data_IF_449202450451
#
_entry.id   IF_449202450451
#
_cell.length_a   1.000
_cell.length_b   1.000
_cell.length_c   1.000
_cell.angle_alpha   90.00
_cell.angle_beta   90.00
_cell.angle_gamma   90.00
#
_symmetry.space_group_name_H-M   'P 1'
#
loop_
_entity.id
_entity.type
_entity.pdbx_description
1 polymer ?
2 polymer ?
3 non-polymer ?
4 water ?
#
# COMPACT_ATOMS: atom_id res chain seq x y z
N UNK A 1 -9.90 1.90 2.31
CA UNK A 1 -9.71 1.73 3.74
C UNK A 1 -11.14 1.56 4.24
N UNK A 2 -11.41 0.48 4.97
CA UNK A 2 -12.73 0.18 5.50
C UNK A 2 -12.67 0.49 6.99
N UNK A 3 -13.66 1.22 7.54
CA UNK A 3 -13.73 1.47 8.96
C UNK A 3 -12.81 2.55 9.46
N UNK A 4 -12.21 3.35 8.57
CA UNK A 4 -11.32 4.42 8.97
C UNK A 4 -12.03 5.77 8.94
N UNK A 5 -11.32 6.86 8.72
CA UNK A 5 -11.91 8.19 8.76
C UNK A 5 -11.18 9.03 7.74
N UNK A 6 -11.72 10.15 7.25
CA UNK A 6 -10.98 10.98 6.31
C UNK A 6 -9.78 11.58 7.01
N UNK A 7 -8.57 11.43 6.47
CA UNK A 7 -7.38 12.01 7.08
C UNK A 7 -7.47 13.54 7.11
N UNK A 8 -6.80 14.11 8.10
CA UNK A 8 -6.57 15.55 8.12
C UNK A 8 -5.75 15.80 6.84
N UNK A 9 -6.09 16.76 5.97
CA UNK A 9 -5.42 16.96 4.71
C UNK A 9 -3.94 17.19 4.95
N UNK A 10 -3.13 16.47 4.17
CA UNK A 10 -1.67 16.55 4.18
C UNK A 10 -1.06 16.07 5.51
N UNK A 11 -1.79 15.36 6.39
CA UNK A 11 -1.20 14.79 7.60
C UNK A 11 -0.38 13.55 7.23
N UNK A 12 -0.49 12.93 6.03
CA UNK A 12 0.31 11.80 5.64
C UNK A 12 1.08 12.26 4.40
N UNK A 13 2.00 13.25 4.46
CA UNK A 13 2.55 13.91 3.26
C UNK A 13 3.47 13.05 2.39
N UNK A 14 3.81 11.84 2.88
CA UNK A 14 4.56 10.80 2.15
C UNK A 14 3.67 9.96 1.25
N UNK A 15 2.35 10.02 1.41
CA UNK A 15 1.41 9.21 0.65
C UNK A 15 1.37 9.63 -0.83
N UNK A 16 1.49 8.71 -1.76
CA UNK A 16 1.31 9.04 -3.16
C UNK A 16 0.25 8.14 -3.79
N UNK A 17 -0.28 8.61 -4.92
CA UNK A 17 -1.20 7.86 -5.75
C UNK A 17 -0.44 7.44 -7.00
N UNK A 18 -0.54 6.19 -7.41
CA UNK A 18 0.05 5.72 -8.65
C UNK A 18 -1.12 5.70 -9.63
N UNK A 19 -0.86 6.33 -10.76
CA UNK A 19 -1.91 6.54 -11.74
C UNK A 19 -1.51 6.16 -13.14
N UNK A 20 -2.31 5.36 -13.81
CA UNK A 20 -2.08 5.05 -15.22
C UNK A 20 -3.47 5.06 -15.83
N UNK A 21 -4.10 6.22 -15.94
CA UNK A 21 -5.45 6.29 -16.48
C UNK A 21 -6.44 6.52 -15.36
N UNK A 22 -6.11 6.03 -14.16
CA UNK A 22 -6.91 6.20 -12.94
C UNK A 22 -6.04 5.73 -11.77
N UNK A 23 -6.36 6.08 -10.54
CA UNK A 23 -5.65 5.61 -9.36
C UNK A 23 -5.79 4.09 -9.25
N UNK A 24 -4.70 3.36 -9.10
CA UNK A 24 -4.81 1.91 -8.94
C UNK A 24 -4.04 1.37 -7.74
N UNK A 25 -3.07 2.12 -7.22
CA UNK A 25 -2.27 1.70 -6.07
C UNK A 25 -1.73 2.95 -5.39
N UNK A 26 -1.30 2.81 -4.15
CA UNK A 26 -0.65 3.88 -3.41
C UNK A 26 0.86 3.61 -3.39
N UNK A 27 1.57 4.46 -2.68
CA UNK A 27 3.02 4.34 -2.50
C UNK A 27 3.44 5.32 -1.42
N UNK A 28 4.73 5.33 -1.09
CA UNK A 28 5.27 6.21 -0.07
C UNK A 28 6.56 6.83 -0.58
N UNK A 29 6.66 8.14 -0.52
CA UNK A 29 7.87 8.84 -0.85
C UNK A 29 8.90 8.61 0.26
N UNK A 30 10.07 8.08 -0.06
CA UNK A 30 11.10 7.86 0.96
C UNK A 30 12.25 8.86 0.83
N UNK A 31 12.35 9.62 -0.27
CA UNK A 31 13.26 10.75 -0.39
C UNK A 31 12.85 11.48 -1.65
N UNK A 32 13.54 12.53 -2.09
CA UNK A 32 13.16 13.35 -3.24
C UNK A 32 13.02 12.59 -4.55
N UNK A 33 13.74 11.47 -4.71
CA UNK A 33 13.76 10.77 -5.97
C UNK A 33 13.11 9.42 -6.05
N UNK A 34 12.69 8.87 -4.90
CA UNK A 34 12.25 7.48 -4.87
C UNK A 34 10.97 7.27 -4.05
N UNK A 35 10.17 6.36 -4.57
CA UNK A 35 8.89 5.94 -3.99
C UNK A 35 8.94 4.42 -3.75
N UNK A 36 8.44 3.97 -2.59
CA UNK A 36 8.34 2.55 -2.30
C UNK A 36 6.87 2.18 -2.53
N UNK A 37 6.63 1.07 -3.21
CA UNK A 37 5.27 0.55 -3.36
C UNK A 37 5.33 -0.99 -3.37
N UNK A 38 4.26 -1.67 -3.72
CA UNK A 38 4.18 -3.12 -3.74
C UNK A 38 4.58 -3.58 -5.13
N UNK A 39 5.32 -4.69 -5.19
CA UNK A 39 5.71 -5.27 -6.47
C UNK A 39 4.53 -5.69 -7.37
N UNK A 40 3.37 -6.10 -6.82
CA UNK A 40 2.26 -6.47 -7.67
C UNK A 40 1.63 -5.23 -8.32
N UNK A 41 2.00 -4.01 -7.92
CA UNK A 41 1.52 -2.79 -8.52
C UNK A 41 2.38 -2.41 -9.73
N UNK A 42 3.37 -3.25 -10.12
CA UNK A 42 4.27 -2.97 -11.23
C UNK A 42 3.57 -2.64 -12.53
N UNK A 43 4.01 -1.55 -13.18
CA UNK A 43 3.65 -1.23 -14.56
C UNK A 43 4.96 -0.65 -15.11
N UNK A 44 5.34 -0.71 -16.39
CA UNK A 44 6.65 -0.20 -16.78
C UNK A 44 6.85 1.31 -16.71
N UNK A 45 5.75 2.06 -16.70
CA UNK A 45 5.80 3.48 -16.51
C UNK A 45 4.52 3.82 -15.73
N UNK A 46 4.61 4.69 -14.75
CA UNK A 46 3.46 5.12 -13.96
C UNK A 46 3.61 6.59 -13.73
N UNK A 47 2.50 7.26 -13.47
CA UNK A 47 2.60 8.63 -13.06
C UNK A 47 2.39 8.65 -11.53
N UNK A 48 3.29 9.29 -10.79
CA UNK A 48 3.21 9.37 -9.34
C UNK A 48 2.56 10.71 -9.01
N UNK A 49 1.52 10.74 -8.19
CA UNK A 49 0.84 11.97 -7.83
C UNK A 49 0.99 12.18 -6.34
N UNK A 50 1.71 13.26 -6.08
CA UNK A 50 2.10 13.68 -4.76
C UNK A 50 1.29 14.89 -4.32
N UNK A 51 1.23 15.14 -3.04
CA UNK A 51 0.53 16.30 -2.48
C UNK A 51 -0.98 16.21 -2.68
N UNK A 52 -1.51 14.99 -2.76
CA UNK A 52 -2.93 14.78 -2.96
C UNK A 52 -3.76 14.70 -1.69
N UNK A 53 -4.96 15.27 -1.67
CA UNK A 53 -5.91 14.89 -0.63
C UNK A 53 -7.16 14.32 -1.31
N UNK A 54 -7.89 15.10 -2.10
CA UNK A 54 -8.99 14.58 -2.89
C UNK A 54 -8.43 14.34 -4.28
N UNK A 55 -8.38 13.11 -4.76
CA UNK A 55 -7.72 12.80 -6.03
C UNK A 55 -8.50 13.18 -7.27
N UNK A 56 -9.78 13.50 -7.10
CA UNK A 56 -10.61 13.90 -8.22
C UNK A 56 -10.74 15.40 -8.40
N UNK A 57 -10.10 16.20 -7.56
CA UNK A 57 -10.20 17.66 -7.59
C UNK A 57 -8.82 18.31 -7.65
N UNK A 58 -8.50 19.31 -8.47
CA UNK A 58 -7.21 19.98 -8.39
C UNK A 58 -7.30 20.99 -7.29
N UNK A 59 -6.43 20.81 -6.31
CA UNK A 59 -6.46 21.58 -5.09
C UNK A 59 -5.29 22.55 -5.08
N UNK A 60 -4.25 22.44 -5.90
CA UNK A 60 -3.15 23.40 -5.85
C UNK A 60 -1.92 22.83 -5.17
N UNK A 61 -2.06 21.77 -4.40
CA UNK A 61 -0.96 21.13 -3.70
C UNK A 61 -0.20 20.05 -4.46
N UNK A 62 -0.72 19.63 -5.61
CA UNK A 62 -0.28 18.43 -6.30
C UNK A 62 0.98 18.56 -7.12
N UNK A 63 1.76 17.48 -7.20
CA UNK A 63 2.89 17.42 -8.12
C UNK A 63 2.67 16.10 -8.87
N UNK A 64 2.61 16.06 -10.19
CA UNK A 64 2.43 14.82 -10.91
C UNK A 64 3.77 14.56 -11.57
N UNK A 65 4.43 13.43 -11.36
CA UNK A 65 5.77 13.18 -11.90
C UNK A 65 5.80 11.77 -12.47
N UNK A 66 6.25 11.62 -13.71
CA UNK A 66 6.38 10.34 -14.38
C UNK A 66 7.54 9.52 -13.77
N UNK A 67 7.45 8.21 -13.77
CA UNK A 67 8.56 7.38 -13.31
C UNK A 67 9.64 7.33 -14.37
N UNK A 68 10.90 7.18 -14.00
CA UNK A 68 11.92 6.87 -14.98
C UNK A 68 12.32 5.41 -14.85
N UNK A 69 12.21 4.75 -13.69
CA UNK A 69 12.56 3.35 -13.54
C UNK A 69 11.60 2.76 -12.54
N UNK A 70 11.12 1.54 -12.75
CA UNK A 70 10.24 0.84 -11.81
C UNK A 70 10.95 -0.51 -11.59
N UNK A 71 11.34 -0.77 -10.36
CA UNK A 71 12.21 -1.89 -10.03
C UNK A 71 11.56 -2.80 -8.99
N UNK A 72 11.10 -3.97 -9.39
CA UNK A 72 10.55 -4.94 -8.45
C UNK A 72 11.67 -5.64 -7.71
N UNK A 73 11.38 -6.06 -6.48
CA UNK A 73 12.35 -6.83 -5.72
C UNK A 73 12.70 -8.06 -6.56
N UNK A 74 13.98 -8.46 -6.68
CA UNK A 74 14.39 -9.58 -7.52
C UNK A 74 13.73 -10.91 -7.16
N UNK A 75 13.40 -11.08 -5.88
CA UNK A 75 12.78 -12.32 -5.44
C UNK A 75 11.26 -12.25 -5.32
N UNK A 76 10.59 -11.26 -5.93
CA UNK A 76 9.14 -11.17 -5.88
C UNK A 76 8.56 -12.43 -6.50
N UNK A 77 7.49 -12.95 -5.91
CA UNK A 77 6.88 -14.15 -6.42
C UNK A 77 5.39 -13.92 -6.59
N UNK A 78 4.91 -13.89 -7.82
CA UNK A 78 3.52 -13.61 -8.07
C UNK A 78 2.54 -14.67 -7.66
N UNK A 79 3.01 -15.91 -7.47
CA UNK A 79 2.11 -17.02 -7.12
C UNK A 79 1.52 -16.81 -5.74
N UNK A 80 2.42 -16.51 -4.81
CA UNK A 80 2.01 -16.33 -3.41
C UNK A 80 2.21 -14.91 -2.89
N UNK A 81 2.52 -13.94 -3.77
CA UNK A 81 2.72 -12.53 -3.45
C UNK A 81 3.82 -12.34 -2.39
N UNK A 82 4.91 -13.08 -2.54
CA UNK A 82 5.97 -12.99 -1.56
C UNK A 82 6.99 -11.94 -1.99
N UNK A 83 7.64 -11.24 -1.04
CA UNK A 83 8.63 -10.18 -1.28
C UNK A 83 8.01 -9.10 -2.17
N UNK A 84 6.86 -8.65 -1.68
CA UNK A 84 6.01 -7.74 -2.44
C UNK A 84 6.43 -6.29 -2.23
N UNK A 85 7.60 -5.88 -2.73
CA UNK A 85 8.07 -4.52 -2.56
C UNK A 85 8.77 -4.09 -3.85
N UNK A 86 8.69 -2.79 -4.16
CA UNK A 86 9.14 -2.22 -5.42
C UNK A 86 9.61 -0.81 -5.21
N UNK A 87 10.60 -0.35 -5.99
CA UNK A 87 11.05 1.02 -5.94
C UNK A 87 10.71 1.69 -7.27
N UNK A 88 10.30 2.94 -7.19
CA UNK A 88 9.98 3.74 -8.36
C UNK A 88 10.87 4.96 -8.26
N UNK A 89 11.67 5.18 -9.31
CA UNK A 89 12.51 6.37 -9.39
C UNK A 89 11.74 7.42 -10.18
N UNK A 90 11.69 8.62 -9.68
CA UNK A 90 10.96 9.72 -10.29
C UNK A 90 11.84 10.32 -11.41
N UNK A 91 11.26 10.72 -12.54
CA UNK A 91 12.02 11.34 -13.61
C UNK A 91 12.57 12.69 -13.18
N UNK A 92 11.98 13.39 -12.21
CA UNK A 92 12.52 14.62 -11.69
C UNK A 92 12.29 14.58 -10.18
N UNK A 93 13.10 15.16 -9.30
CA UNK A 93 12.86 15.14 -7.88
C UNK A 93 11.60 15.89 -7.50
N UNK A 94 10.95 15.39 -6.45
CA UNK A 94 9.78 16.05 -5.88
C UNK A 94 10.23 17.30 -5.13
N UNK A 95 9.40 18.33 -5.05
CA UNK A 95 9.72 19.52 -4.28
C UNK A 95 9.19 19.22 -2.88
N UNK A 96 10.03 19.20 -1.87
CA UNK A 96 9.54 18.92 -0.53
C UNK A 96 9.03 20.21 0.07
N UNK A 97 7.82 20.17 0.62
CA UNK A 97 7.20 21.36 1.16
C UNK A 97 6.17 20.90 2.19
N UNK A 98 5.21 21.74 2.55
CA UNK A 98 4.19 21.44 3.54
C UNK A 98 3.34 20.24 3.14
N UNK A 99 3.20 20.01 1.85
CA UNK A 99 2.32 18.98 1.33
C UNK A 99 3.04 17.67 1.04
N UNK A 100 4.36 17.74 0.82
CA UNK A 100 5.11 16.61 0.30
C UNK A 100 6.33 16.46 1.16
N UNK A 101 6.43 15.37 1.94
CA UNK A 101 7.54 15.11 2.82
C UNK A 101 7.82 13.61 2.82
N UNK A 102 9.08 13.13 2.82
CA UNK A 102 9.38 11.70 2.83
C UNK A 102 9.08 11.06 4.18
N UNK A 103 8.95 9.72 4.20
CA UNK A 103 8.84 8.99 5.44
C UNK A 103 10.14 8.21 5.64
N UNK A 104 10.58 8.08 6.88
CA UNK A 104 11.81 7.36 7.24
C UNK A 104 11.66 5.86 7.09
N UNK A 105 12.74 5.22 6.63
CA UNK A 105 12.83 3.77 6.58
C UNK A 105 13.04 3.26 7.99
N UNK A 106 12.67 2.01 8.33
CA UNK A 106 12.71 1.56 9.72
C UNK A 106 14.12 1.32 10.23
N UNK A 107 14.38 1.63 11.49
CA UNK A 107 15.69 1.33 12.06
C UNK A 107 15.68 -0.12 12.54
N UNK A 108 14.52 -0.75 12.81
CA UNK A 108 14.40 -2.13 13.27
C UNK A 108 12.97 -2.57 13.03
N UNK A 109 12.67 -3.85 13.17
CA UNK A 109 11.32 -4.35 12.93
C UNK A 109 10.45 -3.96 14.10
N UNK A 110 9.22 -3.49 13.90
CA UNK A 110 8.35 -3.11 15.00
C UNK A 110 7.76 -4.37 15.63
N UNK A 111 7.65 -4.51 16.95
CA UNK A 111 7.09 -5.69 17.61
C UNK A 111 5.57 -5.78 17.54
N UNK A 112 4.99 -6.97 17.68
CA UNK A 112 3.54 -7.10 17.74
C UNK A 112 2.98 -6.19 18.84
N UNK A 113 1.78 -5.65 18.59
CA UNK A 113 1.15 -4.75 19.52
C UNK A 113 1.43 -3.29 19.19
N UNK A 114 2.45 -2.95 18.38
CA UNK A 114 2.69 -1.56 18.00
C UNK A 114 1.49 -1.02 17.22
N UNK A 115 1.05 0.20 17.54
CA UNK A 115 -0.04 0.85 16.85
C UNK A 115 0.54 1.63 15.66
N UNK A 116 -0.06 1.51 14.49
CA UNK A 116 0.43 2.11 13.26
C UNK A 116 -0.75 2.77 12.56
N UNK A 117 -0.45 3.53 11.50
CA UNK A 117 -1.46 4.14 10.65
C UNK A 117 -1.32 3.60 9.23
N UNK A 118 -2.42 3.26 8.60
CA UNK A 118 -2.43 2.90 7.20
C UNK A 118 -3.38 3.90 6.54
N UNK A 119 -3.13 4.27 5.30
CA UNK A 119 -3.96 5.26 4.60
C UNK A 119 -4.06 4.90 3.13
N UNK A 120 -5.08 5.40 2.45
CA UNK A 120 -5.19 5.14 1.03
C UNK A 120 -6.52 5.60 0.49
N UNK A 121 -6.65 5.46 -0.83
CA UNK A 121 -7.84 5.89 -1.54
C UNK A 121 -8.58 4.66 -2.06
N UNK A 122 -8.43 3.48 -1.45
CA UNK A 122 -9.11 2.30 -1.95
C UNK A 122 -10.56 2.23 -1.44
N UNK A 123 -11.20 1.11 -1.75
CA UNK A 123 -12.58 0.79 -1.40
C UNK A 123 -12.84 0.94 0.09
N UNK A 124 -13.92 1.64 0.43
CA UNK A 124 -14.32 1.85 1.82
C UNK A 124 -15.50 0.96 2.24
N UNK A 125 -16.14 0.28 1.29
CA UNK A 125 -17.33 -0.53 1.55
C UNK A 125 -18.36 0.25 2.38
N UNK A 126 -18.50 1.55 2.11
CA UNK A 126 -19.42 2.42 2.83
C UNK A 126 -19.93 3.51 1.88
N UNK A 127 -21.22 3.73 2.02
CA UNK A 127 -21.95 4.76 1.30
C UNK A 127 -21.59 6.14 1.86
N UNK A 128 -21.06 6.26 3.08
CA UNK A 128 -20.78 7.58 3.62
C UNK A 128 -19.30 7.94 3.64
N UNK A 129 -18.39 6.98 3.44
CA UNK A 129 -16.97 7.33 3.47
C UNK A 129 -16.56 7.37 2.00
N UNK A 130 -16.04 8.52 1.60
CA UNK A 130 -15.71 8.77 0.22
C UNK A 130 -14.28 8.36 -0.07
N UNK A 131 -14.06 7.33 -0.88
CA UNK A 131 -12.71 6.88 -1.16
C UNK A 131 -11.88 7.88 -1.97
N UNK A 132 -12.45 8.95 -2.55
CA UNK A 132 -11.63 9.92 -3.25
C UNK A 132 -10.89 10.85 -2.30
N UNK A 133 -11.30 10.92 -1.04
CA UNK A 133 -10.59 11.74 -0.10
C UNK A 133 -9.75 10.77 0.73
N UNK A 134 -8.49 11.10 0.97
CA UNK A 134 -7.61 10.14 1.65
C UNK A 134 -8.15 9.67 3.00
N UNK A 135 -8.26 8.36 3.19
CA UNK A 135 -8.75 7.76 4.42
C UNK A 135 -7.59 7.26 5.27
N UNK A 136 -7.78 7.30 6.58
CA UNK A 136 -6.76 6.95 7.56
C UNK A 136 -7.35 5.94 8.52
N UNK A 137 -6.53 5.02 9.04
CA UNK A 137 -6.98 3.99 9.94
C UNK A 137 -5.83 3.59 10.88
N UNK A 138 -6.08 3.42 12.18
CA UNK A 138 -5.03 3.03 13.11
C UNK A 138 -5.21 1.56 13.37
N UNK A 139 -4.15 0.77 13.14
CA UNK A 139 -4.19 -0.69 13.22
C UNK A 139 -2.96 -1.16 14.00
N UNK A 140 -3.08 -2.17 14.89
CA UNK A 140 -1.95 -2.79 15.58
C UNK A 140 -1.29 -3.91 14.78
N UNK A 141 0.01 -4.08 14.89
CA UNK A 141 0.66 -5.23 14.26
C UNK A 141 0.24 -6.46 15.11
N UNK A 142 -0.12 -7.56 14.47
CA UNK A 142 -0.48 -8.80 15.16
C UNK A 142 0.72 -9.71 15.27
N UNK A 143 0.70 -10.63 16.24
CA UNK A 143 1.79 -11.59 16.42
C UNK A 143 1.86 -12.55 15.25
N UNK A 144 3.01 -13.18 15.02
CA UNK A 144 3.09 -14.22 13.98
C UNK A 144 2.09 -15.35 14.29
N UNK A 145 1.82 -15.71 15.56
CA UNK A 145 0.90 -16.79 15.90
C UNK A 145 -0.49 -16.48 15.36
N UNK A 146 -0.97 -15.26 15.59
CA UNK A 146 -2.29 -14.87 15.09
C UNK A 146 -2.38 -14.78 13.58
N UNK A 147 -1.32 -14.26 12.97
CA UNK A 147 -1.23 -14.11 11.52
C UNK A 147 -1.23 -15.48 10.85
N UNK A 148 -0.39 -16.42 11.31
CA UNK A 148 -0.34 -17.75 10.73
C UNK A 148 -1.61 -18.53 11.09
N UNK A 149 -2.24 -18.30 12.24
CA UNK A 149 -3.50 -18.99 12.52
C UNK A 149 -4.58 -18.56 11.54
N UNK A 150 -4.63 -17.28 11.17
CA UNK A 150 -5.58 -16.77 10.17
C UNK A 150 -5.35 -17.32 8.76
N UNK A 151 -4.09 -17.51 8.39
CA UNK A 151 -3.75 -17.93 7.05
C UNK A 151 -2.71 -19.04 7.15
N UNK A 152 -3.12 -20.28 7.53
CA UNK A 152 -2.21 -21.40 7.79
C UNK A 152 -1.18 -21.69 6.70
N UNK A 153 0.08 -21.60 7.10
CA UNK A 153 1.18 -21.90 6.20
C UNK A 153 1.37 -20.88 5.08
N UNK A 154 0.74 -19.71 5.12
CA UNK A 154 0.82 -18.77 4.00
C UNK A 154 1.72 -17.56 4.26
N UNK A 155 2.13 -17.38 5.49
CA UNK A 155 2.82 -16.17 5.91
C UNK A 155 4.31 -16.43 5.92
N UNK A 156 5.04 -15.69 5.10
CA UNK A 156 6.48 -15.85 5.02
C UNK A 156 7.17 -14.84 5.92
N UNK A 157 8.51 -14.84 5.95
CA UNK A 157 9.24 -13.90 6.78
C UNK A 157 9.10 -12.49 6.20
N UNK A 158 8.69 -12.34 4.94
CA UNK A 158 8.57 -11.02 4.34
C UNK A 158 7.17 -10.44 4.55
N UNK A 159 6.36 -11.00 5.46
CA UNK A 159 4.97 -10.58 5.61
C UNK A 159 4.61 -10.42 7.06
N UNK A 160 3.68 -9.52 7.39
CA UNK A 160 3.12 -9.51 8.74
C UNK A 160 1.65 -9.14 8.64
N UNK A 161 0.85 -9.44 9.65
CA UNK A 161 -0.56 -9.11 9.67
C UNK A 161 -0.72 -7.93 10.60
N UNK A 162 -1.71 -7.09 10.31
CA UNK A 162 -2.02 -5.94 11.17
C UNK A 162 -3.51 -5.70 10.97
N UNK A 163 -4.15 -5.28 12.05
CA UNK A 163 -5.58 -5.10 11.99
C UNK A 163 -6.26 -5.68 13.21
N UNK A 164 -7.49 -6.13 12.99
CA UNK A 164 -8.39 -6.55 14.04
C UNK A 164 -8.99 -7.88 13.62
N UNK A 165 -8.84 -8.94 14.41
CA UNK A 165 -9.39 -10.24 14.05
C UNK A 165 -10.91 -10.25 14.04
N UNK A 166 -11.55 -9.31 14.75
CA UNK A 166 -13.01 -9.19 14.75
C UNK A 166 -13.57 -8.67 13.41
N UNK A 167 -12.69 -8.06 12.61
CA UNK A 167 -13.07 -7.52 11.33
C UNK A 167 -13.54 -6.07 11.45
N UNK A 168 -14.13 -5.54 10.39
CA UNK A 168 -14.67 -4.20 10.42
C UNK A 168 -13.68 -3.09 10.08
N UNK A 169 -12.37 -3.25 10.29
CA UNK A 169 -11.39 -2.20 10.02
C UNK A 169 -10.27 -2.83 9.19
N UNK A 170 -9.95 -2.33 7.99
CA UNK A 170 -8.92 -2.97 7.18
C UNK A 170 -8.55 -2.12 5.98
N UNK A 171 -7.45 -2.44 5.29
CA UNK A 171 -7.19 -1.85 3.99
C UNK A 171 -7.95 -2.71 2.95
N UNK A 172 -8.12 -2.27 1.70
CA UNK A 172 -8.95 -2.96 0.74
C UNK A 172 -8.47 -2.59 -0.66
N UNK A 173 -9.10 -3.08 -1.74
CA UNK A 173 -8.64 -2.86 -3.10
C UNK A 173 -8.52 -1.39 -3.45
N UNK A 174 -7.34 -1.02 -3.99
CA UNK A 174 -7.02 0.36 -4.31
C UNK A 174 -6.07 0.90 -3.25
N UNK A 175 -5.87 0.22 -2.10
CA UNK A 175 -4.90 0.63 -1.08
C UNK A 175 -3.50 0.00 -1.26
N UNK A 176 -3.35 -1.06 -2.06
CA UNK A 176 -2.07 -1.72 -2.29
C UNK A 176 -0.91 -0.76 -2.52
N UNK A 177 0.24 -1.07 -1.93
CA UNK A 177 1.42 -0.27 -2.17
C UNK A 177 1.56 0.87 -1.19
N UNK A 178 0.48 1.28 -0.49
CA UNK A 178 0.51 2.37 0.44
C UNK A 178 1.18 2.04 1.76
N UNK A 179 1.35 3.06 2.61
CA UNK A 179 2.13 2.99 3.84
C UNK A 179 1.44 2.37 5.05
N UNK A 180 2.23 1.66 5.86
CA UNK A 180 1.86 1.35 7.23
C UNK A 180 3.00 2.03 7.99
N UNK A 181 2.70 3.12 8.67
CA UNK A 181 3.68 3.94 9.39
C UNK A 181 3.49 3.74 10.89
N UNK A 182 4.59 3.44 11.60
CA UNK A 182 4.53 3.17 13.02
C UNK A 182 5.63 3.98 13.64
N UNK A 183 5.25 4.89 14.53
CA UNK A 183 6.17 5.78 15.24
C UNK A 183 7.11 6.49 14.27
N UNK A 184 6.55 6.95 13.16
CA UNK A 184 7.30 7.74 12.20
C UNK A 184 8.20 6.94 11.28
N UNK A 185 8.04 5.63 11.19
CA UNK A 185 8.85 4.81 10.30
C UNK A 185 7.97 3.97 9.41
N UNK A 186 8.34 3.79 8.13
CA UNK A 186 7.58 2.96 7.23
C UNK A 186 7.84 1.49 7.57
N UNK A 187 6.90 0.81 8.25
CA UNK A 187 7.08 -0.59 8.60
C UNK A 187 6.42 -1.54 7.61
N UNK A 188 5.37 -1.16 6.88
CA UNK A 188 4.70 -2.07 5.98
C UNK A 188 4.21 -1.37 4.72
N UNK A 189 3.96 -2.23 3.73
CA UNK A 189 3.42 -1.85 2.44
C UNK A 189 2.13 -2.63 2.29
N UNK A 190 0.98 -2.03 1.99
CA UNK A 190 -0.27 -2.77 1.83
C UNK A 190 -0.13 -3.83 0.75
N UNK A 191 -0.48 -5.09 1.03
CA UNK A 191 -0.23 -6.14 0.07
C UNK A 191 -1.45 -6.98 -0.23
N UNK A 192 -1.95 -7.90 0.62
CA UNK A 192 -3.03 -8.78 0.22
C UNK A 192 -3.91 -9.15 1.40
N UNK A 193 -5.00 -9.85 1.16
CA UNK A 193 -5.80 -10.37 2.27
C UNK A 193 -6.87 -11.27 1.67
N UNK A 194 -7.72 -11.89 2.48
CA UNK A 194 -8.87 -12.63 1.97
C UNK A 194 -9.99 -11.62 2.18
N UNK A 195 -10.48 -10.99 1.09
CA UNK A 195 -11.49 -9.94 1.18
C UNK A 195 -10.94 -8.72 1.89
N UNK A 196 -11.84 -7.98 2.55
CA UNK A 196 -11.47 -6.82 3.33
C UNK A 196 -12.38 -6.78 4.52
N UNK A 197 -11.77 -6.56 5.69
CA UNK A 197 -12.42 -6.35 6.97
C UNK A 197 -13.30 -7.54 7.40
N UNK A 198 -13.03 -8.75 6.90
CA UNK A 198 -13.76 -9.93 7.31
C UNK A 198 -13.20 -10.44 8.64
N UNK A 199 -14.01 -10.95 9.59
CA UNK A 199 -13.55 -11.64 10.79
C UNK A 199 -12.56 -12.76 10.48
N UNK A 200 -11.48 -12.71 11.23
CA UNK A 200 -10.43 -13.73 11.16
C UNK A 200 -9.55 -13.60 9.92
N UNK A 201 -9.69 -12.53 9.12
CA UNK A 201 -8.90 -12.36 7.90
C UNK A 201 -8.29 -10.97 7.92
N UNK A 202 -7.33 -10.68 8.80
CA UNK A 202 -6.72 -9.35 8.89
C UNK A 202 -5.87 -9.10 7.65
N UNK A 203 -5.54 -7.84 7.38
CA UNK A 203 -4.73 -7.56 6.19
C UNK A 203 -3.29 -8.05 6.36
N UNK A 204 -2.68 -8.44 5.25
CA UNK A 204 -1.27 -8.84 5.25
C UNK A 204 -0.46 -7.74 4.55
N UNK A 205 0.75 -7.46 5.05
CA UNK A 205 1.57 -6.33 4.65
C UNK A 205 2.98 -6.82 4.40
N UNK A 206 3.67 -6.24 3.41
CA UNK A 206 5.09 -6.56 3.18
C UNK A 206 5.88 -5.93 4.31
N UNK A 207 6.82 -6.72 4.84
CA UNK A 207 7.58 -6.34 6.01
C UNK A 207 8.80 -5.53 5.57
N UNK A 208 8.76 -4.20 5.65
CA UNK A 208 9.82 -3.36 5.10
C UNK A 208 11.15 -3.55 5.80
N UNK A 209 11.15 -3.82 7.13
CA UNK A 209 12.40 -3.86 7.87
C UNK A 209 13.34 -4.94 7.42
N UNK A 210 12.92 -5.94 6.66
CA UNK A 210 13.88 -6.94 6.23
C UNK A 210 14.45 -6.58 4.86
N UNK A 211 14.05 -5.45 4.28
CA UNK A 211 14.49 -5.07 2.94
C UNK A 211 15.40 -3.85 2.96
N UNK A 212 15.85 -3.38 4.12
CA UNK A 212 16.67 -2.18 4.20
C UNK A 212 17.92 -2.23 3.33
N UNK A 213 18.59 -3.38 3.34
CA UNK A 213 19.80 -3.55 2.55
C UNK A 213 19.51 -3.35 1.06
N UNK A 214 18.53 -4.05 0.50
CA UNK A 214 18.18 -3.92 -0.91
C UNK A 214 17.67 -2.51 -1.22
N UNK A 215 16.83 -1.93 -0.37
CA UNK A 215 16.31 -0.60 -0.62
C UNK A 215 17.43 0.44 -0.64
N UNK A 216 18.31 0.49 0.36
CA UNK A 216 19.32 1.53 0.37
C UNK A 216 20.40 1.29 -0.70
N UNK A 217 20.77 0.06 -1.01
CA UNK A 217 21.74 -0.12 -2.10
C UNK A 217 21.11 0.24 -3.44
N UNK A 218 19.86 -0.16 -3.74
CA UNK A 218 19.24 0.20 -5.01
C UNK A 218 19.03 1.70 -5.14
N UNK A 219 18.69 2.43 -4.09
CA UNK A 219 18.46 3.86 -4.24
C UNK A 219 19.72 4.63 -4.58
N UNK A 220 20.88 3.95 -4.50
CA UNK A 220 22.16 4.52 -4.88
C UNK A 220 22.42 4.49 -6.41
N UNK A 221 21.66 3.68 -7.17
CA UNK A 221 21.82 3.47 -8.60
C UNK A 221 23.20 2.89 -8.93
N UNK A 222 23.68 3.13 -10.15
CA UNK A 222 24.94 2.68 -10.68
C UNK A 222 25.31 3.69 -11.78
N UNK B 1 -8.33 -17.34 -0.72
CA UNK B 1 -8.55 -16.57 -1.90
C UNK B 1 -7.55 -15.44 -1.64
N UNK B 2 -6.27 -15.68 -1.95
CA UNK B 2 -5.22 -14.67 -1.76
C UNK B 2 -5.59 -13.63 -2.78
N UNK B 3 -5.97 -12.41 -2.38
CA UNK B 3 -6.28 -11.41 -3.38
C UNK B 3 -5.48 -10.15 -3.06
N UNK B 4 -4.49 -9.74 -3.86
CA UNK B 4 -3.78 -8.48 -3.65
C UNK B 4 -4.70 -7.26 -3.73
N UNK B 5 -4.41 -6.21 -2.99
CA UNK B 5 -5.31 -5.08 -2.95
C UNK B 5 -5.12 -4.02 -4.05
N UNK B 6 -4.90 -4.37 -5.23
CA UNK B 6 -4.75 -3.40 -6.31
C UNK B 6 -6.14 -3.14 -6.90
N UNK B 7 -6.44 -1.93 -7.41
CA UNK B 7 -7.71 -1.69 -8.09
C UNK B 7 -7.53 -2.07 -9.56
N UNK B 8 -8.30 -3.02 -10.07
CA UNK B 8 -8.15 -3.55 -11.42
C UNK B 8 -9.54 -3.83 -11.94
N UNK B 9 -9.81 -3.29 -13.13
CA UNK B 9 -11.07 -3.49 -13.80
C UNK B 9 -11.09 -4.91 -14.36
N UNK B 10 -12.23 -5.56 -14.39
CA UNK B 10 -12.32 -6.90 -14.96
C UNK B 10 -13.71 -7.13 -15.55
N UNK B 11 -13.77 -8.07 -16.48
CA UNK B 11 -14.99 -8.55 -17.11
C UNK B 11 -15.14 -10.01 -16.65
N UNK B 12 -14.02 -10.72 -16.48
CA UNK B 12 -14.00 -12.12 -16.06
C UNK B 12 -12.92 -12.32 -15.00
N UNK B 13 -13.02 -13.40 -14.21
CA UNK B 13 -12.08 -13.76 -13.16
C UNK B 13 -10.67 -13.78 -13.67
N UNK B 14 -10.44 -14.34 -14.85
CA UNK B 14 -9.14 -14.46 -15.51
C UNK B 14 -8.38 -13.14 -15.68
N UNK B 15 -9.05 -12.01 -15.50
CA UNK B 15 -8.40 -10.71 -15.60
C UNK B 15 -7.64 -10.34 -14.34
N UNK B 16 -8.07 -10.93 -13.24
CA UNK B 16 -7.55 -10.62 -11.93
C UNK B 16 -6.26 -11.35 -11.58
N UNK B 17 -5.55 -10.85 -10.58
CA UNK B 17 -4.35 -11.49 -10.08
C UNK B 17 -4.70 -12.56 -9.04
N UNK B 18 -3.72 -13.45 -8.83
CA UNK B 18 -3.74 -14.50 -7.83
C UNK B 18 -5.08 -15.21 -7.67
N UNK B 19 -5.78 -15.21 -6.52
CA UNK B 19 -7.05 -15.86 -6.40
C UNK B 19 -8.14 -14.80 -6.23
N UNK B 20 -7.97 -13.62 -6.85
CA UNK B 20 -9.00 -12.60 -6.83
C UNK B 20 -10.07 -13.00 -7.83
N UNK B 21 -11.32 -12.57 -7.71
CA UNK B 21 -12.33 -12.88 -8.70
C UNK B 21 -12.88 -11.53 -9.12
N UNK B 22 -13.51 -11.54 -10.28
CA UNK B 22 -14.11 -10.34 -10.80
C UNK B 22 -15.44 -10.20 -10.09
N UNK B 23 -15.58 -9.21 -9.24
CA UNK B 23 -16.82 -9.05 -8.52
C UNK B 23 -17.83 -8.35 -9.44
N UNK B 24 -19.12 -8.40 -9.07
CA UNK B 24 -20.22 -7.86 -9.86
C UNK B 24 -19.98 -6.45 -10.39
N UNK B 25 -19.41 -5.59 -9.55
CA UNK B 25 -19.13 -4.22 -9.93
C UNK B 25 -18.03 -4.01 -10.99
N UNK B 26 -17.49 -5.06 -11.61
CA UNK B 26 -16.48 -4.92 -12.67
C UNK B 26 -15.07 -4.64 -12.17
N UNK B 27 -14.76 -5.09 -10.94
CA UNK B 27 -13.43 -4.93 -10.37
C UNK B 27 -13.07 -6.17 -9.60
N UNK B 28 -11.78 -6.48 -9.59
CA UNK B 28 -11.26 -7.62 -8.86
C UNK B 28 -11.37 -7.44 -7.35
N UNK B 29 -11.60 -8.55 -6.64
CA UNK B 29 -11.69 -8.53 -5.20
C UNK B 29 -11.65 -9.93 -4.61
#
# INVERSE_FOLDING_TARGET
IVGGYECKPYSQPHQVSLNSGYHFCGGSLVNENWVVSAAHCYKSRVEVRLGEHNIKVTEGSEQFISSSRVIRHPNYSSYNIDNDIMLIKLSKPATLNTYVQPVALPTSCAPAGTMCTVSGWGNTMSSTADSNKLQCLNIPILSYSDCNNSYPGMITNAMFCAGYLEGGKDSCQGDSGGPVVCNGELQGVVSWGYGCAEPGNPGVYAKVCIFNDWLTSTMASY
RVCPKILMECKKDSDCLAECICLEHGYCG
#
